data_IF_525530025944
#
_entry.id   IF_525530025944
#
_cell.length_a   1.000
_cell.length_b   1.000
_cell.length_c   1.000
_cell.angle_alpha   90.00
_cell.angle_beta   90.00
_cell.angle_gamma   90.00
#
_symmetry.space_group_name_H-M   'P 1'
#
loop_
_entity.id
_entity.type
_entity.pdbx_description
1 polymer ?
#
# COMPACT_ATOMS: atom_id res chain seq x y z
N UNK A 1 23.69 -63.41 44.20
CA UNK A 1 23.56 -64.74 44.88
C UNK A 1 23.35 -64.52 46.45
N UNK A 2 21.81 -64.04 47.12
CA UNK A 2 21.75 -64.46 48.29
C UNK A 2 19.90 -63.64 48.38
N UNK A 3 18.57 -64.12 48.20
CA UNK A 3 17.63 -63.92 49.00
C UNK A 3 17.57 -64.76 50.19
N UNK A 4 16.45 -64.34 50.67
CA UNK A 4 15.83 -64.70 51.67
C UNK A 4 14.13 -64.40 51.69
N UNK A 5 13.05 -65.46 51.50
CA UNK A 5 11.96 -65.41 51.25
C UNK A 5 11.20 -64.67 52.99
N UNK A 6 9.82 -64.62 53.32
CA UNK A 6 8.83 -64.77 53.95
C UNK A 6 7.43 -63.75 53.43
N UNK A 7 6.52 -64.21 53.23
CA UNK A 7 5.23 -64.88 53.08
C UNK A 7 4.79 -64.46 54.77
N UNK A 8 3.19 -63.53 54.21
CA UNK A 8 2.32 -63.55 55.27
C UNK A 8 1.22 -63.33 54.46
N UNK A 9 0.06 -63.68 53.58
CA UNK A 9 -0.86 -63.52 54.69
C UNK A 9 -2.07 -62.36 54.53
N UNK A 10 -3.70 -62.62 53.96
CA UNK A 10 -4.97 -62.44 53.85
C UNK A 10 -4.63 -61.45 52.93
N UNK A 11 -5.90 -60.83 52.46
CA UNK A 11 -7.45 -61.02 52.40
C UNK A 11 -8.06 -61.13 51.60
N UNK A 12 -9.31 -61.53 51.16
CA UNK A 12 -10.34 -61.71 50.07
C UNK A 12 -11.16 -61.12 50.81
N UNK A 13 -11.80 -60.07 49.58
CA UNK A 13 -13.22 -59.28 49.69
C UNK A 13 -13.52 -58.67 48.40
N UNK A 14 -14.11 -59.36 47.70
CA UNK A 14 -14.99 -58.83 46.60
C UNK A 14 -15.66 -57.70 47.06
N UNK A 15 -15.70 -56.49 45.31
CA UNK A 15 -17.01 -55.82 45.47
C UNK A 15 -16.64 -55.44 43.99
N UNK A 16 -17.62 -55.30 43.44
CA UNK A 16 -18.36 -55.37 41.59
C UNK A 16 -18.91 -53.85 42.05
N UNK A 17 -18.05 -52.76 41.65
CA UNK A 17 -19.09 -51.85 41.10
C UNK A 17 -18.78 -51.66 39.65
N UNK A 18 -20.26 -52.07 39.03
CA UNK A 18 -20.90 -51.57 37.59
C UNK A 18 -20.88 -50.01 37.37
N UNK A 19 -19.58 -49.94 36.60
CA UNK A 19 -19.38 -48.94 36.07
C UNK A 19 -19.92 -48.62 34.59
N UNK A 20 -20.69 -48.72 33.71
CA UNK A 20 -21.04 -48.85 31.94
C UNK A 20 -20.40 -47.19 31.71
N UNK A 21 -19.25 -47.60 30.53
CA UNK A 21 -18.74 -47.22 30.38
C UNK A 21 -18.78 -47.08 28.54
N UNK A 22 -19.55 -45.72 28.08
CA UNK A 22 -19.96 -46.09 26.29
C UNK A 22 -19.02 -45.68 25.83
N UNK A 23 -19.16 -46.07 24.64
CA UNK A 23 -18.37 -46.35 23.27
C UNK A 23 -17.45 -45.03 22.97
N UNK A 24 -15.93 -45.25 22.32
CA UNK A 24 -15.39 -43.99 21.93
C UNK A 24 -16.11 -43.72 20.58
N UNK A 25 -16.04 -42.41 20.46
CA UNK A 25 -16.52 -41.59 19.01
C UNK A 25 -15.34 -41.20 18.49
N UNK A 26 -14.81 -42.26 17.55
CA UNK A 26 -13.90 -41.94 16.52
C UNK A 26 -14.62 -40.88 15.63
N UNK A 27 -13.88 -39.98 15.44
CA UNK A 27 -13.96 -39.16 14.16
C UNK A 27 -14.77 -37.80 14.13
N UNK A 28 -13.91 -36.61 14.91
CA UNK A 28 -14.51 -35.41 14.32
C UNK A 28 -13.26 -35.42 13.86
N UNK A 29 -14.03 -35.34 12.14
CA UNK A 29 -13.10 -34.25 11.21
C UNK A 29 -12.93 -33.06 11.78
N UNK A 30 -12.19 -32.52 12.17
CA UNK A 30 -11.54 -30.79 11.89
C UNK A 30 -11.51 -30.74 11.06
N UNK A 31 -12.41 -30.30 9.95
CA UNK A 31 -12.94 -29.52 9.06
C UNK A 31 -12.13 -27.63 9.32
N UNK A 32 -11.08 -28.45 9.25
CA UNK A 32 -9.96 -27.21 9.21
C UNK A 32 -10.81 -26.19 7.81
N UNK A 33 -11.27 -25.11 9.15
CA UNK A 33 -12.12 -23.66 8.14
C UNK A 33 -11.35 -23.69 7.20
N UNK A 34 -11.84 -23.81 6.16
CA UNK A 34 -11.46 -23.28 4.56
C UNK A 34 -11.43 -21.86 5.10
N UNK A 35 -10.13 -21.26 4.75
CA UNK A 35 -9.77 -20.06 4.44
C UNK A 35 -10.94 -19.32 3.33
N UNK A 36 -11.57 -18.31 3.69
CA UNK A 36 -12.31 -17.76 2.51
C UNK A 36 -10.83 -16.84 2.16
N UNK A 37 -10.09 -16.40 1.46
CA UNK A 37 -9.01 -15.93 0.35
C UNK A 37 -9.49 -14.79 1.23
N UNK A 38 -8.96 -13.96 2.11
CA UNK A 38 -8.94 -13.27 2.56
C UNK A 38 -7.66 -12.66 1.71
N UNK A 39 -7.78 -11.35 1.24
CA UNK A 39 -6.39 -10.89 0.41
C UNK A 39 -5.16 -10.36 0.90
N UNK A 40 -4.09 -11.63 0.41
CA UNK A 40 -2.88 -11.42 0.97
C UNK A 40 -2.43 -10.10 1.51
N UNK A 41 -1.89 -9.55 3.01
CA UNK A 41 -1.46 -8.39 3.01
C UNK A 41 -0.35 -7.64 2.52
N UNK A 42 0.15 -8.25 1.33
CA UNK A 42 0.80 -7.62 -0.02
C UNK A 42 0.61 -7.02 -1.16
N UNK A 43 -0.94 -7.88 -1.48
CA UNK A 43 -2.18 -7.20 -2.25
C UNK A 43 -2.82 -6.18 -1.63
N UNK A 44 -2.97 -6.27 -0.43
CA UNK A 44 -3.99 -5.14 0.26
C UNK A 44 -2.83 -4.06 0.18
N UNK A 45 -1.51 -4.11 0.67
CA UNK A 45 -0.57 -2.79 0.09
C UNK A 45 -0.83 -2.25 -1.02
N UNK A 46 -0.40 -3.16 -1.94
CA UNK A 46 -0.90 -2.98 -3.31
C UNK A 46 -1.82 -1.98 -3.81
N UNK A 47 -2.71 -2.56 -3.22
CA UNK A 47 -4.10 -1.87 -3.11
C UNK A 47 -4.22 0.02 -3.02
N UNK A 48 -3.77 -0.30 -1.58
CA UNK A 48 -3.28 0.97 -0.99
C UNK A 48 -1.97 2.10 -1.89
N UNK A 49 -1.19 1.70 -2.58
CA UNK A 49 0.00 2.30 -3.31
C UNK A 49 -0.82 2.39 -4.67
N UNK A 50 -0.87 1.51 -5.03
CA UNK A 50 -1.83 1.85 -6.75
C UNK A 50 -3.33 2.89 -6.64
N UNK A 51 -3.87 2.74 -5.31
CA UNK A 51 -5.01 4.22 -5.25
C UNK A 51 -3.88 5.44 -4.90
N UNK A 52 -2.97 5.75 -4.22
CA UNK A 52 -2.10 7.06 -3.86
C UNK A 52 -1.11 7.28 -5.46
N UNK A 53 -1.15 6.36 -6.25
CA UNK A 53 -0.19 6.48 -7.54
C UNK A 53 -1.42 6.94 -8.69
N UNK A 54 -3.06 6.61 -8.56
CA UNK A 54 -3.84 6.86 -9.66
C UNK A 54 -4.24 8.36 -8.70
N UNK A 55 -4.76 8.49 -7.43
CA UNK A 55 -4.62 10.02 -7.25
C UNK A 55 -3.86 10.81 -7.72
N UNK A 56 -2.58 10.55 -7.51
CA UNK A 56 -1.00 11.67 -7.81
C UNK A 56 -1.23 11.43 -9.24
N UNK A 57 -1.87 10.71 -10.14
CA UNK A 57 -1.64 10.89 -11.56
C UNK A 57 -2.59 11.57 -12.25
N UNK A 58 -3.97 11.17 -11.50
CA UNK A 58 -5.10 12.52 -11.61
C UNK A 58 -4.68 14.00 -11.39
N UNK A 59 -4.02 13.96 -9.86
CA UNK A 59 -3.36 15.81 -10.04
C UNK A 59 -2.53 15.86 -11.00
N UNK A 60 -1.33 15.59 -11.47
CA UNK A 60 -0.47 15.35 -12.37
C UNK A 60 -1.55 15.69 -13.47
N UNK A 61 -3.11 15.36 -14.21
CA UNK A 61 -3.47 15.76 -15.07
C UNK A 61 -4.35 16.66 -15.10
N UNK A 62 -5.11 17.39 -14.01
CA UNK A 62 -5.59 18.22 -13.62
C UNK A 62 -4.53 19.70 -13.26
N UNK A 63 -3.35 19.32 -13.15
CA UNK A 63 -2.50 20.27 -12.50
C UNK A 63 -2.04 20.74 -14.28
N UNK A 64 -1.59 19.80 -15.36
CA UNK A 64 -1.06 20.24 -16.47
C UNK A 64 -2.44 21.22 -17.07
N UNK A 65 -3.53 20.43 -17.02
CA UNK A 65 -4.88 21.11 -17.75
C UNK A 65 -5.01 22.36 -16.99
N UNK A 66 -5.12 22.69 -16.09
CA UNK A 66 -4.90 24.38 -15.71
C UNK A 66 -3.89 25.01 -15.88
N UNK A 67 -2.57 24.58 -16.19
CA UNK A 67 -1.50 25.30 -16.89
C UNK A 67 -2.05 25.90 -18.27
N UNK A 68 -2.78 25.77 -18.38
CA UNK A 68 -2.99 25.57 -20.41
C UNK A 68 -2.30 25.31 -21.37
N UNK A 69 -1.32 23.96 -20.95
CA UNK A 69 0.04 23.74 -21.60
C UNK A 69 -0.55 22.21 -22.11
N UNK A 70 -0.75 22.37 -23.50
CA UNK A 70 -1.13 21.54 -24.66
C UNK A 70 0.71 20.43 -24.54
N UNK A 71 0.43 19.56 -23.72
CA UNK A 71 1.13 18.27 -23.94
C UNK A 71 0.60 16.80 -24.31
N UNK A 72 1.34 16.87 -25.65
CA UNK A 72 1.49 15.25 -26.03
C UNK A 72 2.14 14.26 -25.23
N UNK A 73 1.83 13.49 -24.45
CA UNK A 73 2.50 12.44 -23.59
C UNK A 73 3.40 11.31 -24.57
N UNK A 74 2.80 11.38 -25.87
CA UNK A 74 3.91 10.31 -26.84
C UNK A 74 5.09 10.92 -26.89
N UNK A 75 5.35 13.13 -27.66
CA UNK A 75 6.36 13.08 -27.82
C UNK A 75 7.38 12.72 -26.32
N UNK A 76 8.77 12.53 -26.95
CA UNK A 76 9.67 12.36 -26.02
C UNK A 76 10.91 13.05 -26.00
N UNK A 77 11.22 13.95 -25.16
CA UNK A 77 12.19 14.66 -25.12
C UNK A 77 13.31 14.24 -24.42
N UNK A 78 14.60 14.02 -24.63
CA UNK A 78 15.67 13.40 -23.61
C UNK A 78 15.95 14.67 -22.29
N UNK A 79 15.28 16.03 -22.85
CA UNK A 79 15.96 17.01 -21.63
C UNK A 79 14.44 18.20 -21.94
N UNK A 80 13.29 18.05 -21.45
CA UNK A 80 12.49 18.91 -21.11
C UNK A 80 13.24 20.25 -20.88
N UNK A 81 13.38 21.41 -21.38
CA UNK A 81 13.20 22.68 -20.82
C UNK A 81 11.73 23.09 -20.89
N UNK A 82 11.12 23.13 -22.34
CA UNK A 82 9.76 23.68 -22.22
C UNK A 82 8.51 23.20 -21.33
N UNK A 83 7.90 24.07 -20.79
CA UNK A 83 6.65 23.94 -20.04
C UNK A 83 5.64 22.49 -20.70
N UNK A 84 5.58 22.60 -21.83
CA UNK A 84 4.33 21.78 -22.20
C UNK A 84 5.48 20.06 -22.27
N UNK A 85 6.77 20.50 -22.93
CA UNK A 85 8.02 18.97 -22.95
C UNK A 85 7.98 19.15 -21.11
N UNK A 86 8.15 19.60 -20.35
CA UNK A 86 8.27 19.05 -19.06
C UNK A 86 6.53 18.27 -18.29
N UNK A 87 5.58 18.77 -18.61
CA UNK A 87 4.18 18.11 -18.59
C UNK A 87 4.05 16.57 -19.10
N UNK A 88 4.63 16.74 -20.73
CA UNK A 88 4.07 15.96 -21.34
C UNK A 88 5.14 14.92 -20.52
N UNK A 89 6.32 15.07 -20.07
CA UNK A 89 7.45 14.01 -19.17
C UNK A 89 6.54 13.53 -17.52
N UNK A 90 5.72 14.37 -17.11
CA UNK A 90 5.23 14.53 -15.93
C UNK A 90 4.25 13.52 -16.28
N UNK A 91 3.21 13.52 -17.22
CA UNK A 91 1.89 12.54 -17.38
C UNK A 91 2.25 11.11 -17.81
N UNK A 92 3.36 11.27 -18.94
CA UNK A 92 4.03 9.83 -18.92
C UNK A 92 4.55 9.00 -18.08
N UNK A 93 5.55 9.69 -17.13
CA UNK A 93 6.32 8.85 -15.76
C UNK A 93 5.13 8.60 -14.90
N UNK A 94 3.74 9.39 -14.85
CA UNK A 94 2.69 8.89 -13.89
C UNK A 94 2.08 7.88 -14.81
N UNK A 95 1.77 7.28 -15.78
CA UNK A 95 1.15 6.28 -16.38
C UNK A 95 2.29 5.40 -16.88
N UNK A 96 3.49 5.55 -16.76
CA UNK A 96 4.67 4.48 -16.63
C UNK A 96 4.56 3.73 -15.32
N UNK A 97 4.34 4.65 -14.10
CA UNK A 97 4.07 4.73 -12.38
C UNK A 97 3.05 3.41 -12.71
N UNK A 98 1.87 3.55 -13.10
CA UNK A 98 0.48 2.80 -12.82
C UNK A 98 0.93 1.35 -13.71
N UNK A 99 1.59 1.81 -14.80
CA UNK A 99 1.73 0.56 -15.80
C UNK A 99 2.38 -0.88 -15.19
N UNK A 100 3.56 -0.09 -14.33
CA UNK A 100 4.68 -1.08 -13.46
C UNK A 100 3.47 -1.71 -12.42
N UNK A 101 2.95 -1.20 -11.81
CA UNK A 101 2.38 -1.43 -10.67
C UNK A 101 1.30 -2.68 -11.14
N UNK A 102 0.36 -2.37 -12.52
CA UNK A 102 -0.26 -3.64 -12.95
C UNK A 102 0.31 -4.24 -13.61
N UNK A 103 1.51 -4.16 -14.04
CA UNK A 103 2.04 -5.54 -14.50
C UNK A 103 2.95 -6.49 -14.34
N UNK A 104 3.29 -6.23 -12.34
CA UNK A 104 4.41 -6.95 -11.45
C UNK A 104 3.71 -7.75 -10.46
N UNK A 105 4.08 -8.65 -9.90
CA UNK A 105 3.65 -9.34 -8.73
C UNK A 105 3.79 -8.75 -7.51
N UNK A 106 3.15 -8.93 -6.58
CA UNK A 106 2.64 -7.64 -5.15
C UNK A 106 4.11 -7.50 -4.77
N UNK A 107 4.64 -6.62 -4.74
CA UNK A 107 5.70 -6.05 -3.71
C UNK A 107 5.93 -4.63 -2.81
N UNK A 108 5.50 -4.78 -1.47
CA UNK A 108 5.35 -3.44 -1.57
C UNK A 108 6.15 -2.25 -1.10
N UNK A 109 7.72 -2.76 -1.49
CA UNK A 109 8.93 -1.62 -1.42
C UNK A 109 8.83 -1.22 -3.09
N UNK A 110 8.46 -2.04 -4.31
CA UNK A 110 8.44 -2.05 -5.35
C UNK A 110 7.59 -1.36 -6.16
N UNK A 111 5.73 -1.71 -5.45
CA UNK A 111 4.34 -0.61 -5.75
C UNK A 111 4.75 0.66 -4.67
N UNK A 112 5.26 0.70 -3.60
CA UNK A 112 5.64 2.02 -3.01
C UNK A 112 6.08 2.84 -3.38
N UNK A 113 7.37 2.07 -4.42
CA UNK A 113 8.01 3.13 -5.41
C UNK A 113 7.44 4.16 -6.62
N UNK A 114 6.64 2.99 -7.17
CA UNK A 114 5.68 3.66 -8.10
C UNK A 114 4.56 4.63 -7.70
N UNK A 115 4.33 4.30 -6.48
CA UNK A 115 3.07 5.47 -6.06
C UNK A 115 3.98 7.04 -5.71
N UNK A 116 5.13 6.73 -5.26
CA UNK A 116 6.10 8.05 -5.01
C UNK A 116 6.56 8.50 -6.49
N UNK A 117 7.11 7.42 -7.22
CA UNK A 117 7.31 8.02 -8.97
C UNK A 117 6.22 8.99 -9.26
N UNK A 118 4.86 8.69 -9.32
CA UNK A 118 3.85 9.13 -9.37
C UNK A 118 3.29 10.67 -8.98
N UNK A 119 3.56 10.08 -7.54
CA UNK A 119 3.51 11.56 -6.54
C UNK A 119 4.62 12.77 -6.86
N UNK A 120 5.96 12.27 -7.68
CA UNK A 120 7.24 13.62 -7.89
C UNK A 120 6.74 13.75 -9.32
N UNK A 121 5.70 12.90 -10.01
CA UNK A 121 5.04 14.14 -11.36
C UNK A 121 4.31 14.63 -11.33
N UNK A 122 3.37 14.30 -10.11
CA UNK A 122 2.47 15.13 -9.83
C UNK A 122 2.91 16.70 -9.02
N UNK A 123 4.17 16.74 -8.52
CA UNK A 123 4.82 18.01 -8.45
C UNK A 123 5.93 19.01 -9.07
N UNK A 124 5.82 17.76 -10.26
CA UNK A 124 6.32 18.95 -11.28
C UNK A 124 5.35 19.51 -12.30
N UNK A 125 3.96 18.96 -12.09
CA UNK A 125 2.98 19.53 -12.99
C UNK A 125 2.57 20.47 -12.04
N UNK A 126 2.04 20.14 -10.98
CA UNK A 126 1.77 21.53 -9.76
C UNK A 126 2.85 22.84 -9.90
N UNK A 127 4.47 22.66 -9.69
CA UNK A 127 5.12 23.60 -10.20
C UNK A 127 5.17 24.48 -11.73
N UNK A 128 4.59 23.80 -12.29
CA UNK A 128 3.68 24.52 -13.51
C UNK A 128 2.75 25.11 -13.82
N UNK A 129 1.51 24.47 -13.11
CA UNK A 129 0.45 25.65 -12.72
C UNK A 129 0.65 26.20 -11.60
N UNK A 130 1.54 26.13 -10.58
CA UNK A 130 1.80 27.35 -10.01
C UNK A 130 2.79 28.66 -10.35
N UNK A 131 3.45 28.66 -11.20
CA UNK A 131 4.19 29.46 -12.45
C UNK A 131 3.13 29.93 -13.45
N UNK A 132 2.07 29.61 -13.82
CA UNK A 132 1.07 29.83 -14.84
C UNK A 132 -0.15 30.76 -14.08
N UNK A 133 -0.32 30.41 -13.14
CA UNK A 133 -1.66 30.83 -12.38
C UNK A 133 -1.27 31.78 -11.17
N UNK A 134 0.04 32.00 -10.74
CA UNK A 134 0.40 31.85 -9.31
C UNK A 134 -0.52 32.40 -8.08
N UNK A 135 -0.20 32.91 -6.81
CA UNK A 135 -1.22 33.45 -6.00
C UNK A 135 -1.05 31.88 -4.91
N UNK A 136 -1.57 32.86 -3.58
CA UNK A 136 -1.55 31.71 -2.46
C UNK A 136 -1.99 30.42 -2.86
N UNK A 137 -3.08 30.49 -3.04
CA UNK A 137 -3.59 28.76 -3.36
C UNK A 137 -3.06 28.04 -3.90
N UNK A 138 -2.50 28.40 -5.32
CA UNK A 138 -1.08 27.61 -6.75
C UNK A 138 -0.06 27.35 -5.33
N UNK A 139 0.03 28.21 -4.52
CA UNK A 139 1.47 27.96 -4.14
C UNK A 139 1.24 26.38 -2.78
N UNK A 140 0.14 27.18 -2.21
CA UNK A 140 -0.61 26.00 -1.05
C UNK A 140 -0.08 24.46 -2.23
N UNK A 141 -1.13 24.55 -2.97
CA UNK A 141 -0.90 23.30 -3.78
C UNK A 141 -0.02 22.57 -4.26
N UNK A 142 0.90 23.38 -4.80
CA UNK A 142 2.37 22.83 -4.94
C UNK A 142 3.00 22.07 -3.39
N UNK A 143 2.83 23.42 -2.58
CA UNK A 143 3.85 22.63 -1.06
C UNK A 143 3.01 21.67 -1.00
N UNK A 144 1.55 21.57 -0.90
CA UNK A 144 0.71 19.71 -0.22
C UNK A 144 1.37 18.68 -1.29
N UNK A 145 1.76 19.21 -2.36
CA UNK A 145 2.32 18.08 -3.63
C UNK A 145 3.41 17.06 -3.54
N UNK A 146 4.38 18.68 -3.08
CA UNK A 146 5.39 18.06 -2.10
C UNK A 146 5.64 17.52 -1.13
N UNK A 147 4.90 18.17 -0.30
CA UNK A 147 4.50 17.04 1.13
C UNK A 147 3.96 15.80 0.66
N UNK A 148 3.30 15.36 0.38
CA UNK A 148 3.05 13.96 -0.53
C UNK A 148 3.78 13.22 -1.08
N UNK A 149 4.36 14.08 -1.92
CA UNK A 149 5.85 13.12 -2.69
C UNK A 149 7.19 12.99 -1.81
N UNK A 150 7.24 13.53 -0.60
CA UNK A 150 8.00 13.22 0.47
C UNK A 150 7.69 12.64 1.61
N UNK A 151 6.33 12.24 1.77
CA UNK A 151 5.66 11.06 2.29
C UNK A 151 5.62 9.74 2.05
N UNK A 152 5.12 10.04 0.68
CA UNK A 152 5.41 8.93 -0.14
C UNK A 152 6.91 8.29 -0.51
N UNK A 153 7.74 9.21 -0.57
CA UNK A 153 9.56 8.84 -0.72
C UNK A 153 9.54 8.28 0.94
N UNK A 154 9.53 8.77 2.10
CA UNK A 154 9.61 7.94 3.31
C UNK A 154 8.70 6.44 3.37
N UNK A 155 7.51 6.47 3.22
CA UNK A 155 6.78 5.06 2.87
C UNK A 155 7.45 3.88 1.88
N UNK A 156 8.09 4.63 1.02
CA UNK A 156 9.00 3.94 -0.11
C UNK A 156 10.56 3.72 0.69
N UNK A 157 11.11 4.17 1.26
CA UNK A 157 12.32 4.08 1.44
C UNK A 157 12.87 2.80 2.38
N UNK A 158 14.05 3.10 2.80
CA UNK A 158 14.89 1.92 3.36
C UNK A 158 13.98 1.50 5.05
N UNK A 159 13.47 2.42 5.24
CA UNK A 159 13.04 2.70 6.65
C UNK A 159 11.47 1.82 6.67
N UNK A 160 10.94 1.93 5.63
CA UNK A 160 9.64 1.80 5.57
C UNK A 160 9.44 0.57 4.59
N UNK A 161 9.79 0.22 3.57
CA UNK A 161 9.70 -1.01 2.68
C UNK A 161 8.65 -0.74 2.14
N UNK A 162 7.92 0.15 2.14
CA UNK A 162 6.11 0.03 1.60
C UNK A 162 5.70 -0.53 2.48
N UNK A 163 5.98 -1.18 3.52
CA UNK A 163 4.91 -2.24 4.35
C UNK A 163 4.73 -1.33 6.07
N UNK A 164 5.35 -0.24 6.55
CA UNK A 164 5.23 0.64 7.37
C UNK A 164 3.47 1.38 7.29
N UNK A 165 2.80 0.89 8.71
CA UNK A 165 1.54 1.24 8.62
C UNK A 165 1.53 2.59 8.79
N UNK A 166 2.18 3.20 9.62
CA UNK A 166 2.43 4.55 10.09
C UNK A 166 2.81 5.57 8.80
N UNK A 167 3.82 5.14 8.30
CA UNK A 167 4.13 5.78 7.11
C UNK A 167 3.16 6.05 5.78
N UNK A 168 2.77 4.59 5.77
CA UNK A 168 1.42 4.76 4.55
C UNK A 168 0.15 5.49 4.99
N UNK A 169 0.07 5.15 6.35
CA UNK A 169 -1.08 6.48 6.77
C UNK A 169 -0.52 7.67 6.64
N UNK A 170 0.04 8.39 7.15
CA UNK A 170 1.16 9.60 7.06
C UNK A 170 1.08 9.75 5.20
N UNK A 171 1.48 8.99 4.62
CA UNK A 171 1.48 9.00 2.74
C UNK A 171 0.03 9.85 2.44
N UNK A 172 -0.40 8.76 3.09
CA UNK A 172 -2.43 8.76 2.63
C UNK A 172 -2.98 10.08 2.89
N UNK A 173 -2.92 10.56 4.26
CA UNK A 173 -3.43 11.78 4.76
C UNK A 173 -2.28 13.06 4.26
N UNK A 174 -0.95 12.89 3.74
CA UNK A 174 -0.48 13.96 2.61
C UNK A 174 -1.12 13.98 1.48
N UNK A 175 -1.46 12.71 0.68
CA UNK A 175 -2.10 12.64 -0.50
C UNK A 175 -3.35 13.31 -0.32
N UNK A 176 -4.58 13.43 0.97
CA UNK A 176 -5.64 13.59 0.86
C UNK A 176 -5.70 15.07 0.95
N UNK A 177 -4.55 15.60 1.40
CA UNK A 177 -4.21 17.25 2.05
C UNK A 177 -3.70 17.61 0.39
N UNK A 178 -3.37 17.18 -0.31
CA UNK A 178 -2.75 17.67 -2.11
C UNK A 178 -4.21 17.77 -2.55
N UNK A 179 -4.83 16.98 -3.05
CA UNK A 179 -5.68 16.47 -3.23
C UNK A 179 -6.97 17.97 -3.69
N UNK A 180 -7.22 18.23 -1.90
CA UNK A 180 -7.69 19.02 -0.94
C UNK A 180 -7.19 20.51 -1.60
N UNK A 181 -6.03 20.97 -2.07
CA UNK A 181 -5.20 21.85 -2.31
C UNK A 181 -5.44 21.82 -3.46
N UNK A 182 -5.05 21.10 -4.30
CA UNK A 182 -5.29 20.88 -5.86
C UNK A 182 -6.72 21.56 -6.02
N UNK A 183 -8.17 20.80 -5.20
CA UNK A 183 -9.17 21.22 -5.48
C UNK A 183 -9.61 22.66 -5.39
N UNK A 184 -8.93 23.49 -4.56
CA UNK A 184 -9.19 24.94 -4.03
C UNK A 184 -8.25 25.73 -4.70
N UNK A 185 -7.41 25.22 -5.09
CA UNK A 185 -6.42 26.26 -6.63
C UNK A 185 -6.93 25.86 -7.55
N UNK A 186 -8.98 25.25 -7.52
CA UNK A 186 -9.40 24.64 -8.92
C UNK A 186 -8.83 23.80 -9.86
N UNK A 187 -7.83 23.06 -9.63
CA UNK A 187 -7.29 21.86 -10.45
C UNK A 187 -8.16 20.34 -10.32
N UNK A 188 -8.58 20.14 -11.67
CA UNK A 188 -9.52 19.49 -11.48
C UNK A 188 -9.52 18.77 -12.21
#
# INVERSE_FOLDING_TARGET
MTQPRRSDREETALSEAKGVEQPSPAQAEVAETRETPGTSTEEALRRTHAARARSAAARTTAACRCAGVEADPAVVVAVPEEAAAKAANALRLSADSLAALAGSAPDPAADGRQARNAAAAAVLAAQIAQSHRGGELADAAYRAALLASQAAGKAAGRDGWGRNAAFNADADAAEAAAVAAAEAAGWR
#
